data_IF_447964902641
#
_entry.id   IF_447964902641
#
_cell.length_a   1.000
_cell.length_b   1.000
_cell.length_c   1.000
_cell.angle_alpha   90.00
_cell.angle_beta   90.00
_cell.angle_gamma   90.00
#
_symmetry.space_group_name_H-M   'P 1'
#
loop_
_entity.id
_entity.type
_entity.pdbx_description
1 polymer ?
2 water ?
#
# COMPACT_ATOMS: atom_id res chain seq x y z
N UNK A 1 -3.08 -12.95 17.79
CA UNK A 1 -1.96 -13.09 18.70
C UNK A 1 -1.18 -11.78 18.82
N UNK A 3 -0.71 -7.67 17.25
CA UNK A 3 -1.27 -6.58 16.46
C UNK A 3 -0.65 -6.56 15.07
N UNK A 4 -1.49 -6.69 14.05
CA UNK A 4 -0.98 -6.80 12.68
C UNK A 4 -0.40 -5.47 12.23
N UNK A 5 0.61 -5.56 11.34
CA UNK A 5 1.24 -4.41 10.73
C UNK A 5 0.68 -4.23 9.33
N UNK A 6 0.37 -2.99 8.96
CA UNK A 6 -0.20 -2.67 7.66
C UNK A 6 0.83 -1.91 6.82
N UNK A 7 1.08 -2.41 5.62
CA UNK A 7 2.09 -1.84 4.73
C UNK A 7 1.44 -1.33 3.45
N UNK A 8 1.87 -0.15 3.01
CA UNK A 8 1.64 0.29 1.63
C UNK A 8 2.81 -0.23 0.81
N UNK A 9 2.55 -1.22 -0.05
CA UNK A 9 3.62 -1.85 -0.81
C UNK A 9 3.63 -1.48 -2.28
N UNK A 10 2.58 -0.84 -2.79
CA UNK A 10 2.58 -0.38 -4.17
C UNK A 10 1.50 0.68 -4.34
N UNK A 12 -0.05 3.46 -7.65
CA UNK A 12 0.03 3.93 -9.04
C UNK A 12 -1.10 4.91 -9.28
N UNK A 13 -0.76 6.12 -9.73
CA UNK A 13 -1.79 7.10 -10.09
C UNK A 13 -2.41 6.69 -11.42
N UNK A 14 -3.72 6.51 -11.44
CA UNK A 14 -4.42 6.00 -12.62
C UNK A 14 -5.42 7.04 -13.14
N UNK A 15 -6.24 6.60 -14.10
CA UNK A 15 -7.18 7.49 -14.76
C UNK A 15 -8.23 7.99 -13.78
N UNK A 16 -8.76 7.11 -12.93
CA UNK A 16 -9.88 7.43 -12.05
C UNK A 16 -9.49 7.57 -10.58
N UNK A 17 -8.21 7.39 -10.24
CA UNK A 17 -7.78 7.47 -8.87
C UNK A 17 -6.39 6.88 -8.70
N UNK A 18 -6.18 6.13 -7.61
CA UNK A 18 -4.90 5.48 -7.35
C UNK A 18 -5.12 3.99 -7.19
N UNK A 19 -4.29 3.21 -7.88
CA UNK A 19 -4.20 1.78 -7.64
C UNK A 19 -3.26 1.56 -6.45
N UNK A 20 -3.78 0.97 -5.38
CA UNK A 20 -3.04 0.82 -4.13
C UNK A 20 -3.02 -0.65 -3.75
N UNK A 21 -1.84 -1.16 -3.38
CA UNK A 21 -1.69 -2.50 -2.84
C UNK A 21 -1.22 -2.41 -1.39
N UNK A 22 -1.94 -3.08 -0.49
CA UNK A 22 -1.65 -3.06 0.94
C UNK A 22 -1.46 -4.49 1.42
N UNK A 23 -0.49 -4.69 2.30
CA UNK A 23 -0.25 -5.98 2.94
C UNK A 23 -0.48 -5.85 4.44
N UNK A 24 -1.33 -6.71 4.98
CA UNK A 24 -1.64 -6.74 6.41
C UNK A 24 -1.00 -8.01 6.97
N UNK A 25 -0.01 -7.84 7.84
CA UNK A 25 0.89 -8.91 8.23
C UNK A 25 0.87 -9.06 9.74
N UNK A 26 0.57 -10.27 10.22
CA UNK A 26 0.70 -10.61 11.63
C UNK A 26 1.82 -11.64 11.80
N UNK A 27 1.72 -12.47 12.84
CA UNK A 27 2.78 -13.43 13.11
C UNK A 27 2.85 -14.52 12.04
N UNK A 28 1.70 -14.94 11.52
CA UNK A 28 1.63 -16.08 10.62
C UNK A 28 1.35 -15.72 9.17
N UNK A 29 0.46 -14.77 8.90
CA UNK A 29 -0.08 -14.59 7.57
C UNK A 29 0.15 -13.19 7.03
N UNK A 30 0.24 -13.12 5.70
CA UNK A 30 0.32 -11.89 4.94
C UNK A 30 -0.94 -11.80 4.10
N UNK A 31 -1.79 -10.81 4.39
CA UNK A 31 -3.02 -10.58 3.64
C UNK A 31 -2.79 -9.42 2.69
N UNK A 32 -2.78 -9.69 1.38
CA UNK A 32 -2.56 -8.66 0.38
C UNK A 32 -3.88 -8.19 -0.21
N UNK A 33 -4.04 -6.86 -0.23
CA UNK A 33 -5.27 -6.22 -0.68
C UNK A 33 -4.96 -5.33 -1.88
N UNK A 34 -5.65 -5.55 -2.99
CA UNK A 34 -5.56 -4.66 -4.14
C UNK A 34 -6.77 -3.74 -4.15
N UNK A 35 -6.52 -2.43 -4.05
CA UNK A 35 -7.56 -1.42 -4.24
C UNK A 35 -7.43 -0.88 -5.65
N UNK A 36 -8.34 -1.20 -6.57
CA UNK A 36 -8.13 -0.81 -7.97
C UNK A 36 -8.19 0.69 -8.22
N UNK A 37 -9.00 1.43 -7.47
CA UNK A 37 -9.16 2.86 -7.73
C UNK A 37 -9.58 3.63 -6.48
N UNK A 38 -8.61 4.00 -5.66
CA UNK A 38 -8.89 4.83 -4.48
C UNK A 38 -9.05 6.29 -4.94
N UNK A 39 -10.10 6.98 -4.52
CA UNK A 39 -10.27 8.37 -4.95
C UNK A 39 -9.07 9.23 -4.59
N UNK A 40 -8.72 10.14 -5.50
CA UNK A 40 -7.53 10.96 -5.33
C UNK A 40 -7.59 11.80 -4.06
N UNK A 41 -8.80 12.20 -3.64
CA UNK A 41 -8.92 12.99 -2.43
C UNK A 41 -8.49 12.19 -1.20
N UNK A 42 -8.80 10.90 -1.18
CA UNK A 42 -8.36 10.04 -0.08
C UNK A 42 -6.84 9.97 -0.05
N UNK A 43 -6.22 9.85 -1.22
CA UNK A 43 -4.77 9.75 -1.30
C UNK A 43 -4.11 11.09 -0.97
N UNK A 44 -4.59 12.17 -1.58
CA UNK A 44 -3.96 13.48 -1.39
C UNK A 44 -4.07 13.95 0.05
N UNK A 45 -5.15 13.59 0.75
CA UNK A 45 -5.40 14.07 2.10
C UNK A 45 -5.01 13.07 3.17
N UNK A 46 -4.38 11.95 2.79
CA UNK A 46 -3.89 10.95 3.75
C UNK A 46 -5.02 10.39 4.62
N UNK A 47 -6.16 10.09 4.00
CA UNK A 47 -7.30 9.56 4.73
C UNK A 47 -7.17 8.05 4.88
N UNK A 48 -6.16 7.66 5.67
CA UNK A 48 -5.83 6.24 5.80
C UNK A 48 -6.89 5.50 6.61
N UNK A 49 -7.58 6.19 7.51
CA UNK A 49 -8.62 5.54 8.30
C UNK A 49 -9.78 5.05 7.44
N UNK A 50 -10.01 5.73 6.31
CA UNK A 50 -11.14 5.42 5.45
C UNK A 50 -10.79 4.47 4.31
N UNK A 51 -9.52 4.10 4.17
CA UNK A 51 -9.08 3.33 3.01
C UNK A 51 -9.87 2.03 2.88
N UNK A 52 -10.05 1.30 3.97
CA UNK A 52 -10.71 0.01 3.90
C UNK A 52 -12.23 0.11 3.75
N UNK A 53 -12.77 1.31 3.64
CA UNK A 53 -14.17 1.48 3.24
C UNK A 53 -14.34 1.48 1.73
N UNK A 54 -13.25 1.46 0.98
CA UNK A 54 -13.29 1.52 -0.47
C UNK A 54 -13.05 0.14 -1.08
N UNK A 55 -13.47 -0.01 -2.33
CA UNK A 55 -13.47 -1.31 -2.99
C UNK A 55 -12.07 -1.90 -3.05
N UNK A 56 -11.96 -3.16 -2.65
CA UNK A 56 -10.76 -3.95 -2.83
C UNK A 56 -11.17 -5.39 -3.14
N UNK A 57 -10.26 -6.11 -3.79
CA UNK A 57 -10.52 -7.51 -4.06
C UNK A 57 -10.39 -8.32 -2.78
N UNK A 58 -10.80 -9.58 -2.85
CA UNK A 58 -10.61 -10.48 -1.73
C UNK A 58 -9.13 -10.58 -1.39
N UNK A 59 -8.77 -10.71 -0.11
CA UNK A 59 -7.35 -10.73 0.25
C UNK A 59 -6.65 -11.95 -0.30
N UNK A 60 -5.39 -11.76 -0.69
CA UNK A 60 -4.52 -12.85 -1.13
C UNK A 60 -3.63 -13.24 0.04
N UNK A 61 -3.84 -14.43 0.57
CA UNK A 61 -3.22 -14.87 1.83
C UNK A 61 -2.01 -15.73 1.52
N UNK A 62 -0.88 -15.37 2.11
CA UNK A 62 0.32 -16.21 2.11
C UNK A 62 0.95 -16.11 3.48
N UNK A 63 1.95 -16.95 3.72
CA UNK A 63 2.66 -16.88 4.98
C UNK A 63 3.48 -15.60 5.04
N UNK A 64 3.61 -15.06 6.25
CA UNK A 64 4.34 -13.81 6.43
C UNK A 64 5.79 -13.96 6.00
N UNK A 65 6.32 -12.93 5.35
CA UNK A 65 7.70 -12.93 4.92
C UNK A 65 8.61 -12.34 6.00
N UNK A 66 9.91 -12.54 5.82
CA UNK A 66 10.87 -12.08 6.83
C UNK A 66 11.12 -10.58 6.74
N UNK A 67 11.04 -9.99 5.55
CA UNK A 67 11.35 -8.58 5.36
C UNK A 67 10.28 -7.92 4.48
N UNK A 68 9.95 -6.67 4.81
CA UNK A 68 9.06 -5.85 4.01
C UNK A 68 9.73 -4.50 3.76
N UNK A 69 10.84 -4.52 3.02
CA UNK A 69 11.62 -3.32 2.76
C UNK A 69 11.21 -2.65 1.45
N UNK A 70 11.28 -3.39 0.34
CA UNK A 70 10.90 -2.86 -0.96
C UNK A 70 10.14 -3.91 -1.76
N UNK A 71 9.34 -3.44 -2.72
CA UNK A 71 8.59 -4.31 -3.60
C UNK A 71 9.47 -4.70 -4.80
N UNK A 72 8.88 -5.41 -5.77
CA UNK A 72 9.65 -5.97 -6.86
C UNK A 72 10.20 -4.95 -7.83
N UNK A 73 9.61 -3.75 -7.89
CA UNK A 73 10.11 -2.70 -8.77
C UNK A 73 10.93 -1.66 -8.00
N UNK A 74 11.26 -1.93 -6.74
CA UNK A 74 12.18 -1.11 -6.00
C UNK A 74 11.57 0.00 -5.17
N UNK A 75 10.23 0.10 -5.11
CA UNK A 75 9.62 1.12 -4.27
C UNK A 75 9.84 0.79 -2.80
N UNK A 76 10.16 1.81 -2.01
CA UNK A 76 10.26 1.64 -0.56
C UNK A 76 8.88 1.40 0.04
N UNK A 77 8.75 0.31 0.80
CA UNK A 77 7.50 0.03 1.50
C UNK A 77 7.43 0.87 2.75
N UNK A 78 6.27 1.50 2.98
CA UNK A 78 6.03 2.26 4.21
C UNK A 78 4.79 1.70 4.89
N UNK A 79 4.75 1.84 6.21
CA UNK A 79 3.57 1.39 6.94
C UNK A 79 2.43 2.37 6.72
N UNK A 80 1.21 1.83 6.75
CA UNK A 80 0.02 2.63 6.42
C UNK A 80 -0.10 3.85 7.34
N UNK A 81 0.31 3.73 8.61
CA UNK A 81 0.19 4.87 9.52
C UNK A 81 1.04 6.06 9.09
N UNK A 82 2.06 5.84 8.25
CA UNK A 82 2.86 6.95 7.75
C UNK A 82 2.15 7.77 6.69
N UNK A 83 1.13 7.21 6.06
CA UNK A 83 0.32 7.94 5.11
C UNK A 83 0.73 7.67 3.67
N UNK A 84 -0.22 7.94 2.75
CA UNK A 84 0.06 7.78 1.33
C UNK A 84 1.09 8.79 0.85
N UNK A 85 1.06 10.01 1.39
CA UNK A 85 1.99 11.04 0.95
C UNK A 85 3.43 10.69 1.28
N UNK A 86 3.66 9.98 2.38
CA UNK A 86 5.02 9.55 2.70
C UNK A 86 5.53 8.54 1.68
N UNK A 87 4.69 7.57 1.31
CA UNK A 87 5.06 6.63 0.26
C UNK A 87 5.39 7.38 -1.03
N UNK A 88 4.59 8.39 -1.37
CA UNK A 88 4.78 9.09 -2.64
C UNK A 88 6.07 9.90 -2.62
N UNK A 89 6.36 10.58 -1.51
CA UNK A 89 7.57 11.39 -1.48
C UNK A 89 8.83 10.54 -1.39
N UNK A 90 8.76 9.38 -0.74
CA UNK A 90 9.91 8.48 -0.69
C UNK A 90 10.23 7.92 -2.07
N UNK A 91 9.19 7.64 -2.86
CA UNK A 91 9.31 6.91 -4.13
C UNK A 91 8.99 7.79 -5.32
N UNK A 92 8.99 9.11 -5.14
CA UNK A 92 8.57 10.04 -6.19
C UNK A 92 9.28 9.80 -7.51
N UNK A 93 10.62 9.80 -7.49
CA UNK A 93 11.37 9.70 -8.73
C UNK A 93 11.24 8.31 -9.34
N UNK A 94 11.22 7.27 -8.50
CA UNK A 94 11.00 5.91 -8.99
C UNK A 94 9.64 5.81 -9.67
N UNK A 96 7.88 8.22 -11.03
CA UNK A 96 7.91 8.99 -12.26
C UNK A 96 8.52 8.18 -13.40
N UNK A 97 9.58 7.41 -13.12
CA UNK A 97 10.21 6.59 -14.15
C UNK A 97 9.25 5.55 -14.70
N UNK A 98 8.37 5.03 -13.85
CA UNK A 98 7.41 4.01 -14.25
C UNK A 98 6.08 4.60 -14.69
N UNK A 99 5.97 5.92 -14.75
CA UNK A 99 4.71 6.61 -15.06
C UNK A 99 3.62 6.25 -14.06
N UNK A 100 4.00 5.99 -12.82
CA UNK A 100 3.07 5.76 -11.72
C UNK A 100 2.78 7.03 -10.93
N UNK A 101 3.49 8.12 -11.21
CA UNK A 101 3.34 9.35 -10.43
C UNK A 101 2.25 10.25 -11.00
#
# INVERSE_FOLDING_TARGET
SXKSVKYISNXSKQEKGYRVYVNVVNEDTDKGFLFPSVPKEVIENDKIDELFNFEHHKPYVQKAKSRYDKNGIGYKIVQLDEGFQKFIELNKEKXKENLDY
#
